data_IF_414544224369
#
_entry.id   IF_414544224369
#
_cell.length_a   1.000
_cell.length_b   1.000
_cell.length_c   1.000
_cell.angle_alpha   90.00
_cell.angle_beta   90.00
_cell.angle_gamma   90.00
#
_symmetry.space_group_name_H-M   'P 1'
#
loop_
_entity.id
_entity.type
_entity.pdbx_description
1 polymer ?
#
# COMPACT_ATOMS: atom_id res chain seq x y z
N UNK A 1 -14.83 10.57 9.60
CA UNK A 1 -14.04 9.49 8.34
C UNK A 1 -12.84 10.00 7.73
N UNK A 2 -13.49 11.26 7.09
CA UNK A 2 -12.65 12.07 6.22
C UNK A 2 -11.63 12.57 6.93
N UNK A 3 -11.25 12.71 7.87
CA UNK A 3 -10.48 13.48 8.95
C UNK A 3 -9.73 12.64 9.52
N UNK A 4 -10.19 11.54 9.95
CA UNK A 4 -9.49 10.09 10.15
C UNK A 4 -8.80 9.54 9.33
N UNK A 5 -9.38 9.70 8.01
CA UNK A 5 -8.41 8.98 6.94
C UNK A 5 -7.39 9.94 6.35
N UNK A 6 -7.63 11.01 6.53
CA UNK A 6 -6.42 12.51 6.31
C UNK A 6 -5.31 12.21 7.76
N UNK A 7 -5.63 11.71 8.94
CA UNK A 7 -4.73 11.38 10.11
C UNK A 7 -3.80 10.55 9.43
N UNK A 8 -4.20 9.16 9.08
CA UNK A 8 -3.75 7.92 8.72
C UNK A 8 -2.62 8.63 7.38
N UNK A 9 -3.59 9.58 6.49
CA UNK A 9 -2.11 9.75 5.12
C UNK A 9 -1.23 10.51 5.73
N UNK A 10 -1.60 11.61 6.87
CA UNK A 10 -0.27 12.33 7.54
C UNK A 10 0.67 11.51 8.47
N UNK A 11 0.34 10.66 9.45
CA UNK A 11 1.06 10.19 9.74
C UNK A 11 2.14 8.71 9.31
N UNK A 12 1.34 8.17 8.03
CA UNK A 12 1.82 7.40 7.38
C UNK A 12 3.39 7.33 7.13
N UNK A 13 3.95 8.96 6.39
CA UNK A 13 4.69 9.40 5.73
C UNK A 13 6.25 9.20 6.69
N UNK A 14 6.25 10.01 7.89
CA UNK A 14 7.07 10.07 8.78
C UNK A 14 7.05 8.86 9.97
N UNK A 15 6.20 7.64 9.64
CA UNK A 15 6.08 6.61 10.27
C UNK A 15 7.04 5.71 9.53
N UNK A 16 6.41 5.73 8.18
CA UNK A 16 7.74 5.23 7.12
C UNK A 16 8.91 5.26 7.41
N UNK A 17 8.94 6.52 6.90
CA UNK A 17 10.35 7.14 6.80
C UNK A 17 11.19 6.42 8.01
N UNK A 18 10.97 7.01 9.33
CA UNK A 18 11.43 6.35 10.34
C UNK A 18 11.72 4.62 10.60
N UNK A 19 10.96 3.98 10.34
CA UNK A 19 10.63 2.21 9.94
C UNK A 19 11.85 2.13 9.06
N UNK A 20 12.26 2.95 7.96
CA UNK A 20 12.82 1.80 7.12
C UNK A 20 14.56 2.86 7.45
N UNK A 21 14.12 4.02 8.29
CA UNK A 21 15.87 5.16 8.45
C UNK A 21 16.33 3.66 9.41
N UNK A 22 15.79 3.13 10.77
CA UNK A 22 15.82 2.34 12.02
C UNK A 22 16.27 0.81 11.83
N UNK A 23 15.25 0.18 10.74
CA UNK A 23 15.02 -0.77 10.36
C UNK A 23 16.00 -1.47 9.01
N UNK A 24 16.63 -0.28 8.37
CA UNK A 24 17.09 -0.45 7.11
C UNK A 24 15.62 -0.78 5.87
N UNK A 25 15.92 0.01 4.73
CA UNK A 25 15.11 0.08 3.74
C UNK A 25 14.27 -1.27 3.35
N UNK A 26 15.01 -2.52 2.98
CA UNK A 26 14.76 -3.36 2.74
C UNK A 26 13.46 -4.28 4.27
N UNK A 27 13.88 -3.77 5.34
CA UNK A 27 13.23 -4.53 6.71
C UNK A 27 11.70 -3.92 6.17
N UNK A 28 12.29 -2.37 6.62
CA UNK A 28 10.85 -1.23 6.88
C UNK A 28 9.98 -1.46 5.50
N UNK A 29 10.39 -1.58 4.89
CA UNK A 29 9.35 -1.72 3.36
C UNK A 29 8.53 -2.81 3.28
N UNK A 30 9.50 -3.93 3.67
CA UNK A 30 8.79 -5.40 3.49
C UNK A 30 7.71 -4.98 4.63
N UNK A 31 8.38 -4.83 5.55
CA UNK A 31 7.31 -4.76 7.31
C UNK A 31 6.06 -4.12 7.23
N UNK A 32 6.38 -2.64 6.54
CA UNK A 32 4.89 -1.47 6.10
C UNK A 32 3.95 -2.21 5.05
N UNK A 33 4.75 -2.42 3.89
CA UNK A 33 3.73 -3.28 2.96
C UNK A 33 3.10 -4.38 3.24
N UNK A 34 3.69 -5.17 3.91
CA UNK A 34 3.71 -6.63 4.41
C UNK A 34 2.31 -6.83 5.59
N UNK A 35 2.44 -5.71 6.18
CA UNK A 35 1.31 -5.34 7.45
C UNK A 35 -0.08 -4.63 7.34
N UNK A 36 0.01 -4.02 6.42
CA UNK A 36 -1.47 -3.03 5.71
C UNK A 36 -2.21 -4.22 5.20
N UNK A 37 -2.23 -5.13 4.58
CA UNK A 37 -3.51 -5.96 4.54
C UNK A 37 -4.00 -6.96 5.26
N UNK A 38 -2.73 -7.27 6.62
CA UNK A 38 -3.08 -7.97 7.14
C UNK A 38 -4.17 -7.20 8.33
N UNK A 39 -3.37 -5.85 8.91
CA UNK A 39 -4.29 -5.06 9.52
C UNK A 39 -5.60 -4.50 8.60
N UNK A 40 -5.65 -3.56 7.60
CA UNK A 40 -6.95 -3.75 6.97
C UNK A 40 -7.83 -5.03 7.40
N UNK A 41 -7.47 -6.48 6.99
CA UNK A 41 -8.33 -7.77 7.58
C UNK A 41 -8.97 -7.69 8.23
N UNK A 42 -7.83 -7.21 9.68
CA UNK A 42 -8.11 -7.43 11.12
C UNK A 42 -9.06 -6.07 11.69
N UNK A 43 -9.25 -5.02 11.00
CA UNK A 43 -9.87 -3.55 11.39
C UNK A 43 -11.00 -4.25 10.85
N UNK A 44 -11.10 -4.69 9.63
CA UNK A 44 -12.45 -4.78 8.48
C UNK A 44 -13.08 -5.86 9.07
N UNK A 45 -12.80 -7.10 9.71
CA UNK A 45 -13.07 -7.84 10.02
C UNK A 45 -13.98 -7.50 11.55
N UNK A 46 -13.33 -7.07 12.45
CA UNK A 46 -13.69 -6.53 13.89
C UNK A 46 -14.81 -5.50 13.64
N UNK A 47 -14.86 -4.12 12.70
CA UNK A 47 -15.91 -3.26 12.45
C UNK A 47 -17.21 -4.08 11.71
N UNK A 48 -17.14 -5.08 10.90
CA UNK A 48 -17.85 -5.72 9.89
C UNK A 48 -18.24 -7.16 10.12
N UNK A 49 -18.03 -7.89 11.27
CA UNK A 49 -18.65 -9.21 11.92
C UNK A 49 -18.15 -10.06 11.07
N UNK A 50 -17.17 -10.13 9.81
CA UNK A 50 -17.34 -11.06 9.07
C UNK A 50 -15.99 -11.01 8.33
N UNK A 51 -15.39 -11.97 8.28
CA UNK A 51 -13.97 -12.91 7.88
C UNK A 51 -13.82 -12.29 6.69
N UNK A 52 -12.29 -12.46 6.28
CA UNK A 52 -12.17 -12.45 4.57
C UNK A 52 -12.58 -13.41 4.34
N UNK A 53 -12.67 -13.69 2.89
CA UNK A 53 -12.73 -14.97 2.46
C UNK A 53 -11.48 -15.99 2.26
N UNK A 54 -11.62 -17.35 2.53
CA UNK A 54 -10.30 -17.93 3.12
C UNK A 54 -9.01 -17.82 1.81
N UNK A 55 -9.84 -17.64 0.80
CA UNK A 55 -8.74 -17.42 -0.51
C UNK A 55 -7.68 -16.11 -0.27
N UNK A 56 -8.14 -15.24 0.45
CA UNK A 56 -7.86 -13.86 0.53
C UNK A 56 -6.42 -14.37 1.78
N UNK A 57 -6.44 -15.43 2.76
CA UNK A 57 -5.38 -15.01 3.80
C UNK A 57 -4.20 -15.81 3.02
N UNK A 58 -4.39 -16.75 2.10
CA UNK A 58 -3.50 -17.96 0.77
C UNK A 58 -3.06 -16.89 0.02
N UNK A 59 -4.07 -15.86 -0.83
CA UNK A 59 -2.95 -15.19 -1.72
C UNK A 59 -2.29 -13.72 -0.96
N UNK A 60 -2.46 -13.58 0.35
CA UNK A 60 -2.39 -12.34 1.12
C UNK A 60 -0.83 -13.14 1.55
N UNK A 61 -0.45 -14.29 2.30
CA UNK A 61 0.43 -14.84 2.43
C UNK A 61 1.81 -15.12 1.46
N UNK A 62 1.30 -15.66 0.55
CA UNK A 62 2.09 -15.73 -0.93
C UNK A 62 2.39 -14.31 -1.46
N UNK A 63 1.62 -12.73 -1.69
CA UNK A 63 2.45 -11.94 -2.05
C UNK A 63 3.20 -11.00 -0.98
N UNK A 64 3.23 -11.47 0.83
CA UNK A 64 4.09 -11.50 1.51
C UNK A 64 4.84 -12.07 1.51
N UNK A 65 5.13 -13.55 1.37
CA UNK A 65 6.24 -14.32 0.98
C UNK A 65 7.47 -13.60 -0.03
N UNK A 66 5.77 -13.33 -1.42
CA UNK A 66 7.74 -12.93 -2.20
C UNK A 66 7.84 -11.83 -2.66
N UNK A 67 7.04 -10.68 -2.02
CA UNK A 67 7.58 -9.59 -1.53
C UNK A 67 9.20 -9.39 -0.71
N UNK A 68 9.01 -9.87 0.43
CA UNK A 68 10.25 -10.49 1.43
C UNK A 68 10.92 -10.81 0.70
N UNK A 69 10.97 -12.31 -0.15
CA UNK A 69 11.86 -12.36 -1.05
C UNK A 69 12.65 -11.53 -2.25
N UNK A 70 11.77 -10.65 -2.74
CA UNK A 70 12.20 -9.85 -4.08
C UNK A 70 12.87 -8.63 -2.93
N UNK A 71 12.72 -8.41 -1.67
CA UNK A 71 13.17 -6.99 -1.03
C UNK A 71 14.81 -7.32 -0.90
N UNK A 72 15.34 -8.60 -0.93
CA UNK A 72 17.10 -8.78 -0.52
C UNK A 72 17.23 -8.86 1.23
N UNK A 73 15.56 -8.83 1.68
CA UNK A 73 15.94 -8.78 3.24
C UNK A 73 16.71 -10.27 3.89
N UNK A 74 16.48 -11.11 3.07
CA UNK A 74 17.04 -12.59 3.12
C UNK A 74 18.28 -12.72 3.15
N UNK A 75 18.72 -11.93 2.16
CA UNK A 75 19.95 -11.83 1.88
C UNK A 75 21.30 -11.21 2.90
N UNK A 76 20.39 -9.81 3.31
CA UNK A 76 21.39 -9.23 4.49
C UNK A 76 21.26 -9.31 5.68
N UNK A 77 20.77 -10.46 5.97
CA UNK A 77 21.25 -11.18 7.91
C UNK A 77 20.24 -10.38 8.69
N UNK A 78 19.01 -9.02 8.17
CA UNK A 78 18.90 -8.65 9.34
C UNK A 78 18.11 -9.31 9.81
N UNK A 79 17.95 -8.77 11.20
CA UNK A 79 16.98 -9.44 12.43
C UNK A 79 15.73 -8.25 12.19
N UNK A 80 14.39 -9.03 12.07
CA UNK A 80 12.93 -9.22 12.10
C UNK A 80 12.47 -8.77 13.07
N UNK A 81 12.99 -8.59 14.27
CA UNK A 81 12.61 -8.69 15.48
C UNK A 81 12.71 -7.53 16.69
N UNK A 82 13.27 -6.57 16.28
CA UNK A 82 13.36 -5.38 17.32
C UNK A 82 12.35 -4.51 17.19
N UNK A 83 12.50 -3.87 18.41
CA UNK A 83 11.13 -2.62 18.51
C UNK A 83 11.03 -2.07 17.62
N UNK A 84 12.03 -1.60 16.78
CA UNK A 84 11.94 -0.60 15.60
C UNK A 84 10.93 -0.95 14.69
N UNK A 85 10.59 -2.15 14.54
CA UNK A 85 9.88 -2.84 13.46
C UNK A 85 8.02 -2.64 13.76
N UNK A 86 7.87 -1.21 15.14
CA UNK A 86 6.76 -1.46 15.41
C UNK A 86 6.52 -0.09 14.43
N UNK A 87 7.54 0.83 14.35
CA UNK A 87 7.02 1.92 13.01
C UNK A 87 6.79 1.57 11.76
N UNK A 88 7.44 0.52 11.45
CA UNK A 88 6.71 -0.05 10.14
C UNK A 88 5.68 -0.55 10.29
N UNK A 89 4.87 -1.07 10.96
CA UNK A 89 4.04 -1.75 11.16
C UNK A 89 3.18 -0.56 11.65
N UNK A 90 3.38 0.32 12.43
CA UNK A 90 2.50 1.62 12.22
C UNK A 90 2.25 2.02 11.21
N UNK A 91 2.65 2.50 9.82
CA UNK A 91 2.98 2.72 9.05
C UNK A 91 2.03 2.01 8.39
N UNK A 92 2.09 0.75 8.24
CA UNK A 92 1.07 -0.19 7.63
C UNK A 92 -0.10 -0.22 8.19
N UNK A 93 -0.66 0.38 9.04
CA UNK A 93 -1.51 0.46 10.32
C UNK A 93 -2.54 2.10 10.14
N UNK A 94 -1.59 3.03 9.53
CA UNK A 94 -1.94 4.32 8.69
C UNK A 94 -2.26 4.00 7.41
N UNK A 95 -2.16 3.21 6.65
CA UNK A 95 -2.33 2.73 5.30
C UNK A 95 -3.59 2.28 5.51
N UNK A 96 -3.62 1.20 6.35
CA UNK A 96 -5.11 0.38 6.26
C UNK A 96 -6.32 1.45 7.11
N UNK A 97 -5.77 2.50 7.85
CA UNK A 97 -6.81 3.60 8.36
C UNK A 97 -7.44 4.15 7.47
N UNK A 98 -6.67 5.00 6.80
CA UNK A 98 -6.77 5.29 5.28
C UNK A 98 -7.81 4.91 4.53
N UNK A 99 -7.39 3.47 4.02
CA UNK A 99 -8.13 2.56 3.33
C UNK A 99 -9.27 2.26 3.50
N UNK A 100 -10.15 2.05 4.88
CA UNK A 100 -10.64 1.73 5.83
C UNK A 100 -11.64 2.67 5.51
N UNK A 101 -10.91 4.28 6.27
CA UNK A 101 -12.10 5.12 5.95
C UNK A 101 -12.19 5.41 4.98
N UNK A 102 -11.55 5.33 3.37
CA UNK A 102 -11.92 5.86 2.45
C UNK A 102 -12.99 4.64 1.63
N UNK A 103 -12.98 3.30 2.40
CA UNK A 103 -14.27 2.76 1.95
C UNK A 103 -15.65 2.89 2.85
N UNK A 104 -15.44 3.23 3.60
CA UNK A 104 -16.90 3.43 4.69
C UNK A 104 -17.49 5.08 3.92
N UNK A 105 -16.91 5.68 3.69
CA UNK A 105 -17.02 7.12 2.86
C UNK A 105 -17.85 6.49 1.45
N UNK A 106 -17.33 5.84 0.36
CA UNK A 106 -17.49 5.30 -0.63
C UNK A 106 -18.86 4.38 -0.36
N UNK A 107 -19.06 3.49 0.68
CA UNK A 107 -20.16 2.78 1.29
C UNK A 107 -21.70 4.26 1.17
N UNK A 108 -21.06 5.40 2.34
CA UNK A 108 -22.17 6.14 2.52
C UNK A 108 -22.27 7.24 1.03
N UNK A 109 -21.97 6.33 0.20
CA UNK A 109 -22.70 6.99 -1.32
C UNK A 109 -21.36 8.24 -1.92
N UNK A 110 -20.27 8.49 -1.29
CA UNK A 110 -18.83 9.23 -1.60
C UNK A 110 -18.46 9.09 -2.92
N UNK A 111 -18.52 9.88 -3.91
CA UNK A 111 -17.52 9.36 -4.90
C UNK A 111 -16.14 8.49 -4.68
N UNK A 112 -15.84 8.20 -5.35
CA UNK A 112 -14.25 7.66 -5.26
C UNK A 112 -13.09 8.99 -5.04
N UNK A 113 -13.35 9.88 -6.40
CA UNK A 113 -12.70 10.64 -6.42
C UNK A 113 -12.94 12.34 -5.40
N UNK A 114 -13.79 12.62 -4.57
CA UNK A 114 -14.30 13.16 -3.34
C UNK A 114 -14.14 12.90 -2.20
N UNK A 115 -13.66 11.17 -1.99
CA UNK A 115 -13.19 10.59 -0.56
C UNK A 115 -11.97 10.79 -0.90
N UNK A 116 -11.19 10.45 -2.01
CA UNK A 116 -9.63 10.46 -1.67
C UNK A 116 -9.39 11.63 -1.85
N UNK A 117 -9.73 12.91 -2.65
CA UNK A 117 -9.52 14.23 -2.56
C UNK A 117 -10.00 14.74 -1.72
N UNK A 118 -10.89 14.15 -0.29
CA UNK A 118 -10.96 15.58 0.69
C UNK A 118 -9.76 15.14 1.68
N UNK A 119 -9.57 13.59 1.65
CA UNK A 119 -8.64 13.09 3.23
C UNK A 119 -7.45 13.40 2.50
N UNK A 120 -6.96 13.62 1.47
CA UNK A 120 -5.39 14.12 0.83
C UNK A 120 -5.03 15.25 0.86
N UNK A 121 -6.67 15.61 0.82
CA UNK A 121 -6.18 17.77 0.81
C UNK A 121 -6.60 18.04 1.73
N UNK A 122 -7.20 17.54 2.80
CA UNK A 122 -6.80 17.87 4.57
C UNK A 122 -5.42 17.70 4.86
N UNK A 123 -5.08 16.33 4.40
CA UNK A 123 -3.82 16.05 4.83
C UNK A 123 -2.32 16.61 4.38
N UNK A 124 -3.00 17.38 3.17
CA UNK A 124 -1.86 18.64 2.18
C UNK A 124 -2.06 19.43 2.98
N UNK A 125 -3.16 20.24 2.92
CA UNK A 125 -3.38 21.10 3.84
C UNK A 125 -2.68 21.78 4.85
N UNK A 126 -2.55 20.23 5.72
CA UNK A 126 -2.46 20.27 7.11
C UNK A 126 -0.94 20.49 7.27
N UNK A 127 -0.64 19.71 6.12
CA UNK A 127 0.93 19.54 6.56
C UNK A 127 1.72 20.83 5.51
N UNK A 128 0.98 21.51 4.52
CA UNK A 128 1.27 22.60 4.07
C UNK A 128 1.67 24.06 4.38
N UNK A 129 1.17 23.76 5.68
CA UNK A 129 1.80 24.88 6.45
C UNK A 129 2.93 24.70 7.08
N UNK A 130 3.44 23.95 7.81
CA UNK A 130 4.24 23.42 8.57
C UNK A 130 5.48 23.07 8.20
N UNK A 131 5.47 22.60 6.86
CA UNK A 131 7.00 21.56 6.30
C UNK A 131 7.44 22.75 5.67
N UNK A 132 6.52 24.22 4.47
CA UNK A 132 7.98 25.02 4.61
C UNK A 132 8.93 26.05 5.94
N UNK A 133 8.18 26.20 6.54
CA UNK A 133 9.16 26.47 7.91
C UNK A 133 10.18 25.59 8.54
N UNK A 134 9.95 24.42 8.07
CA UNK A 134 10.66 23.12 9.05
C UNK A 134 11.85 23.41 7.77
N UNK A 135 11.58 22.67 6.42
CA UNK A 135 12.38 22.39 5.39
C UNK A 135 13.22 23.34 4.31
N UNK A 136 12.08 24.66 4.69
CA UNK A 136 12.31 25.97 2.94
C UNK A 136 11.46 25.30 1.88
N UNK A 137 11.54 26.58 1.58
CA UNK A 137 10.62 26.51 0.24
C UNK A 137 10.98 26.80 -0.92
N UNK A 138 12.69 27.16 -0.93
CA UNK A 138 12.92 28.08 -2.13
C UNK A 138 13.43 27.02 -3.10
N UNK A 139 13.83 25.42 -3.33
CA UNK A 139 14.07 24.77 -4.34
C UNK A 139 12.55 24.76 -5.15
N UNK A 140 11.12 25.04 -4.63
CA UNK A 140 10.39 24.66 -5.17
C UNK A 140 10.02 25.55 -6.47
N UNK A 141 11.00 26.70 -6.31
CA UNK A 141 11.00 27.84 -7.49
C UNK A 141 11.76 27.26 -8.52
N UNK A 142 12.52 26.57 -8.30
CA UNK A 142 13.30 26.29 -9.39
C UNK A 142 12.64 25.43 -10.56
N UNK A 143 12.79 25.38 -11.54
CA UNK A 143 12.74 24.64 -12.84
C UNK A 143 12.42 22.96 -12.26
N UNK A 144 13.73 22.81 -12.00
CA UNK A 144 13.83 21.09 -11.52
C UNK A 144 13.01 20.63 -10.07
N UNK A 145 12.64 21.48 -9.49
CA UNK A 145 11.72 21.30 -8.06
C UNK A 145 10.19 21.38 -8.41
N UNK A 146 9.93 22.18 -9.26
CA UNK A 146 9.07 22.90 -10.32
C UNK A 146 8.26 21.12 -11.00
N UNK A 147 9.27 20.01 -11.39
CA UNK A 147 9.25 19.55 -12.42
C UNK A 147 9.28 17.78 -11.43
N UNK A 148 9.88 17.99 -10.15
CA UNK A 148 10.07 17.05 -9.15
C UNK A 148 8.54 17.26 -8.33
N UNK A 149 7.92 18.62 -8.16
CA UNK A 149 6.56 18.30 -7.51
C UNK A 149 5.28 17.81 -8.07
N UNK A 150 5.10 18.32 -9.69
CA UNK A 150 4.18 18.29 -10.85
C UNK A 150 4.49 16.75 -11.25
N UNK A 151 5.81 15.84 -10.99
CA UNK A 151 5.60 14.75 -10.96
C UNK A 151 5.23 13.52 -10.19
N UNK A 152 5.91 14.27 -8.71
CA UNK A 152 5.08 13.37 -7.72
C UNK A 152 3.61 13.77 -7.21
N UNK A 153 3.35 14.65 -7.49
CA UNK A 153 2.38 15.47 -6.73
C UNK A 153 1.17 15.02 -7.77
N UNK A 154 1.30 15.10 -8.98
CA UNK A 154 0.33 14.75 -10.36
C UNK A 154 0.13 13.14 -10.67
N UNK A 155 1.17 12.85 -11.16
CA UNK A 155 1.10 11.63 -11.67
C UNK A 155 1.77 10.19 -10.15
N UNK A 156 2.38 10.77 -9.36
CA UNK A 156 2.66 9.68 -8.49
C UNK A 156 1.47 9.53 -7.44
N UNK A 157 1.42 10.61 -6.93
CA UNK A 157 0.03 10.67 -6.02
C UNK A 157 -1.02 10.66 -6.49
N UNK A 158 -1.52 11.94 -7.23
CA UNK A 158 -2.71 12.39 -7.47
C UNK A 158 -3.84 11.10 -8.23
N UNK A 159 -2.85 10.57 -9.84
CA UNK A 159 -3.07 9.71 -10.37
C UNK A 159 -3.59 8.24 -9.80
N UNK A 160 -2.31 8.18 -9.28
CA UNK A 160 -2.27 6.79 -8.48
C UNK A 160 -3.17 6.52 -7.28
N UNK A 161 -3.25 7.46 -6.25
CA UNK A 161 -4.48 7.81 -5.29
C UNK A 161 -5.62 7.56 -6.48
N UNK A 162 -6.36 7.99 -7.52
CA UNK A 162 -7.77 8.33 -8.11
C UNK A 162 -7.62 7.16 -8.54
N UNK A 163 -6.80 6.07 -8.97
CA UNK A 163 -6.86 4.91 -9.76
C UNK A 163 -7.23 3.45 -8.12
N UNK A 164 -6.52 3.82 -7.03
CA UNK A 164 -6.79 3.25 -6.12
C UNK A 164 -7.92 3.51 -4.66
N UNK A 165 -8.58 4.63 -5.58
CA UNK A 165 -9.55 5.04 -4.93
C UNK A 165 -10.92 4.43 -5.82
N UNK A 166 -10.87 4.46 -7.15
CA UNK A 166 -11.36 3.72 -7.99
C UNK A 166 -11.54 2.21 -7.88
N UNK A 167 -11.07 1.65 -7.29
CA UNK A 167 -10.46 0.27 -7.06
C UNK A 167 -11.04 -0.13 -5.47
N UNK A 168 -11.14 0.81 -4.68
CA UNK A 168 -11.58 0.22 -3.43
C UNK A 168 -13.02 0.62 -3.57
N UNK A 169 -13.58 1.19 -4.84
CA UNK A 169 -15.25 1.59 -4.70
C UNK A 169 -15.52 0.73 -5.49
N UNK A 170 -15.10 -0.50 -6.36
CA UNK A 170 -15.70 -1.70 -6.83
C UNK A 170 -15.24 -2.75 -6.09
N UNK A 171 -13.96 -3.36 -4.77
CA UNK A 171 -13.77 -4.17 -4.31
C UNK A 171 -12.99 -4.20 -2.80
N UNK A 172 -13.16 -5.01 -2.48
CA UNK A 172 -13.23 -5.07 -0.29
C UNK A 172 -11.78 -4.26 -0.04
N UNK A 173 -11.64 -3.44 1.02
CA UNK A 173 -10.78 -2.27 1.39
C UNK A 173 -9.51 -3.92 1.44
N UNK A 174 -9.92 -4.79 2.25
CA UNK A 174 -8.45 -6.02 1.86
C UNK A 174 -8.07 -6.68 0.78
N UNK A 175 -8.99 -6.56 -0.23
CA UNK A 175 -8.75 -6.72 -1.41
C UNK A 175 -7.76 -6.13 -2.49
N UNK A 176 -7.98 -4.75 -2.42
CA UNK A 176 -7.32 -3.46 -3.09
C UNK A 176 -5.63 -3.68 -1.76
N UNK A 177 -5.87 -3.28 -0.92
CA UNK A 177 -4.36 -3.62 -0.60
C UNK A 177 -3.45 -4.26 -0.59
N UNK A 178 -3.97 -5.50 -0.78
CA UNK A 178 -3.46 -6.79 -1.34
C UNK A 178 -3.15 -6.88 -2.71
N UNK A 179 -3.72 -6.07 -2.97
CA UNK A 179 -3.32 -5.69 -5.03
C UNK A 179 -2.32 -4.81 -4.73
N UNK A 180 -2.05 -4.16 -3.97
CA UNK A 180 -0.87 -2.75 -3.87
C UNK A 180 0.12 -3.47 -4.06
N UNK A 181 0.59 -4.80 -3.19
CA UNK A 181 1.25 -5.69 -3.37
C UNK A 181 2.16 -6.05 -4.92
N UNK A 182 1.48 -5.92 -5.94
CA UNK A 182 1.69 -5.41 -7.24
C UNK A 182 2.59 -4.76 -7.62
N UNK A 183 2.81 -3.48 -6.58
CA UNK A 183 3.73 -1.99 -6.38
C UNK A 183 5.51 -2.70 -6.61
N UNK A 184 5.68 -3.24 -5.95
CA UNK A 184 7.19 -4.31 -5.80
C UNK A 184 7.20 -5.16 -6.87
N UNK A 185 6.15 -6.01 -7.17
CA UNK A 185 6.34 -6.78 -8.84
C UNK A 185 6.96 -5.83 -9.63
N UNK A 186 5.96 -4.72 -10.06
CA UNK A 186 6.13 -3.86 -10.97
C UNK A 186 7.46 -3.08 -11.26
N UNK A 187 8.13 -2.55 -9.66
CA UNK A 187 8.94 -1.94 -8.99
C UNK A 187 10.41 -2.61 -9.93
N UNK A 188 10.38 -3.91 -9.81
CA UNK A 188 11.12 -4.95 -9.78
C UNK A 188 11.62 -5.06 -11.41
N UNK A 189 10.09 -5.33 -12.37
CA UNK A 189 10.11 -5.65 -13.26
C UNK A 189 10.70 -4.13 -14.24
N UNK A 190 10.73 -2.87 -13.81
CA UNK A 190 11.15 -1.62 -14.37
C UNK A 190 13.03 -1.70 -14.25
N UNK A 191 12.87 -2.06 -12.87
CA UNK A 191 14.51 -2.37 -12.31
C UNK A 191 15.23 -3.36 -12.98
N UNK A 192 14.71 -4.33 -13.98
CA UNK A 192 15.86 -5.02 -14.29
C UNK A 192 15.18 -4.60 -16.05
N UNK A 193 14.65 -4.24 -16.35
CA UNK A 193 14.11 -3.10 -18.00
C UNK A 193 14.81 -2.17 -18.29
N UNK A 194 14.90 -1.12 -17.09
CA UNK A 194 14.93 0.39 -17.13
C UNK A 194 16.53 0.35 -16.96
N UNK A 195 16.66 -0.03 -15.14
CA UNK A 195 17.91 -0.15 -14.90
C UNK A 195 19.22 -1.11 -14.48
N UNK A 196 18.40 -1.98 -15.69
CA UNK A 196 20.12 -3.44 -16.16
C UNK A 196 19.95 -4.00 -14.59
N UNK A 197 19.32 -4.21 -13.57
CA UNK A 197 19.69 -4.49 -12.54
C UNK A 197 19.46 -6.32 -12.66
N UNK A 198 20.16 -6.90 -11.64
CA UNK A 198 20.65 -8.28 -11.67
C UNK A 198 19.81 -8.81 -10.54
N UNK A 199 18.76 -9.84 -10.95
CA UNK A 199 18.35 -10.52 -10.00
C UNK A 199 18.68 -12.13 -9.37
N UNK A 200 19.15 -12.14 -8.28
CA UNK A 200 19.30 -13.56 -7.23
C UNK A 200 18.01 -14.23 -7.84
N UNK A 201 18.86 -15.47 -7.45
CA UNK A 201 17.43 -16.22 -7.90
C UNK A 201 16.51 -16.96 -6.95
N UNK A 202 16.81 -15.84 -5.22
CA UNK A 202 16.15 -15.75 -4.33
C UNK A 202 14.80 -14.85 -4.80
N UNK A 203 15.34 -13.62 -5.57
CA UNK A 203 14.40 -12.32 -6.13
C UNK A 203 13.51 -12.68 -7.26
N UNK A 204 14.38 -13.73 -8.22
CA UNK A 204 13.48 -14.10 -8.89
C UNK A 204 12.12 -15.31 -8.84
N UNK A 205 12.41 -16.18 -7.98
CA UNK A 205 11.48 -17.13 -7.24
C UNK A 205 10.58 -16.16 -6.33
N UNK A 206 10.81 -15.42 -5.93
CA UNK A 206 10.00 -14.27 -5.28
C UNK A 206 9.27 -13.56 -6.04
N UNK A 207 9.29 -12.67 -7.04
CA UNK A 207 8.65 -12.64 -8.37
C UNK A 207 7.55 -13.27 -8.53
N UNK A 208 7.90 -14.99 -8.71
CA UNK A 208 6.86 -15.52 -9.52
C UNK A 208 5.70 -16.50 -7.94
N UNK A 209 6.38 -16.09 -6.49
CA UNK A 209 5.22 -16.21 -5.89
C UNK A 209 4.52 -15.21 -5.15
N UNK A 210 5.06 -13.53 -5.94
CA UNK A 210 4.29 -12.62 -5.78
C UNK A 210 3.33 -12.72 -6.41
N UNK A 211 3.68 -13.28 -7.60
CA UNK A 211 3.26 -12.95 -9.41
C UNK A 211 1.75 -14.61 -8.51
N UNK A 212 2.06 -15.06 -8.25
CA UNK A 212 0.52 -16.10 -8.48
C UNK A 212 -0.01 -15.99 -7.05
N UNK A 213 0.58 -15.66 -5.86
CA UNK A 213 -0.44 -14.83 -4.70
C UNK A 213 -1.31 -13.93 -5.30
N UNK A 214 -1.05 -12.85 -6.01
CA UNK A 214 -2.39 -11.68 -7.05
C UNK A 214 -3.24 -12.06 -8.28
N UNK A 215 -2.51 -13.34 -9.00
CA UNK A 215 -3.22 -14.04 -9.52
C UNK A 215 -4.27 -15.02 -8.52
N UNK A 216 -3.93 -15.84 -7.35
CA UNK A 216 -5.48 -16.65 -6.64
C UNK A 216 -5.81 -15.07 -6.41
N UNK A 217 -5.66 -14.07 -5.54
CA UNK A 217 -6.30 -13.08 -5.49
C UNK A 217 -7.74 -12.61 -6.42
N UNK A 218 -7.30 -12.34 -7.51
CA UNK A 218 -8.31 -11.95 -8.87
C UNK A 218 -8.76 -13.39 -9.19
N UNK A 219 -8.72 -14.68 -9.46
CA UNK A 219 -9.33 -15.30 -9.56
C UNK A 219 -10.51 -15.64 -9.18
N UNK A 220 -11.45 -14.77 -9.84
CA UNK A 220 -13.19 -15.55 -9.13
C UNK A 220 -13.49 -16.78 -9.48
N UNK A 221 -14.14 -17.20 -8.90
CA UNK A 221 -14.56 -18.59 -8.71
C UNK A 221 -16.19 -18.74 -9.70
N UNK A 222 -16.22 -18.57 -11.22
CA UNK A 222 -17.60 -18.92 -11.53
C UNK A 222 -17.94 -19.65 -10.58
N UNK A 223 -19.20 -19.66 -9.76
CA UNK A 223 -20.20 -20.01 -9.17
C UNK A 223 -20.22 -21.18 -10.48
N UNK A 224 -19.73 -22.52 -10.79
CA UNK A 224 -20.44 -23.59 -11.84
C UNK A 224 -22.14 -23.41 -10.93
N UNK A 225 -22.98 -22.78 -11.84
CA UNK A 225 -24.44 -22.85 -10.82
C UNK A 225 -24.25 -24.87 -11.11
N UNK A 226 -24.67 -25.14 -10.18
CA UNK A 226 -25.47 -26.57 -9.84
C UNK A 226 -26.59 -26.25 -10.18
N UNK A 227 -27.65 -26.19 -11.53
CA UNK A 227 -28.69 -26.34 -12.27
C UNK A 227 -29.36 -27.75 -12.24
N UNK A 228 -29.11 -28.43 -10.86
CA UNK A 228 -30.40 -29.34 -11.44
C UNK A 228 -31.73 -29.05 -10.56
N UNK A 229 -32.83 -28.64 -10.84
CA UNK A 229 -33.83 -29.01 -10.39
C UNK A 229 -34.86 -30.04 -11.20
N UNK A 230 -34.83 -31.10 -10.73
CA UNK A 230 -35.81 -32.04 -10.97
C UNK A 230 -36.01 -32.83 -9.49
#
# INVERSE_FOLDING_TARGET
MACMGAGGVLAYQPLFFVGTGTNGVAVGTVVALGSAPVLTGLIDSLLRRRAPASRWFVATALCIAGVTMVSGVLDSGASLGGPDVLWSVAAGGCYAVYALSAKELMERGWPSQHAMGAMFGVAAAAASVPLPFIVGAEWLWTPRGLALVLWLGVIATALGYLLFGWGLARLPATTVTTLTLAEPLCATLLGIGLLHEQLSLVAASGLVVLAAGLAVLTVTRRRVGASTVA
#
